data_IF_225769991968
#
_entry.id   IF_225769991968
#
_cell.length_a   1.000
_cell.length_b   1.000
_cell.length_c   1.000
_cell.angle_alpha   90.00
_cell.angle_beta   90.00
_cell.angle_gamma   90.00
#
_symmetry.space_group_name_H-M   'P 1'
#
loop_
_entity.id
_entity.type
_entity.pdbx_description
1 polymer ?
#
# COMPACT_ATOMS: atom_id res chain seq x y z
N UNK A 1 -0.92 30.38 45.86
CA UNK A 1 -1.48 28.47 45.85
C UNK A 1 -1.13 28.41 44.56
N UNK A 2 -0.23 27.25 44.10
CA UNK A 2 -0.22 26.85 42.74
C UNK A 2 -0.77 25.55 42.26
N UNK A 3 -1.91 25.90 42.14
CA UNK A 3 -2.91 24.58 40.91
C UNK A 3 -1.92 23.83 39.98
N UNK A 4 -1.52 22.66 40.60
CA UNK A 4 -0.57 21.24 39.96
C UNK A 4 -1.67 20.66 38.77
N UNK A 5 -1.32 21.20 37.61
CA UNK A 5 -1.74 20.18 36.73
C UNK A 5 -1.60 18.88 36.44
N UNK A 6 -2.51 18.51 37.07
CA UNK A 6 -2.35 16.74 36.68
C UNK A 6 -2.09 16.60 35.04
N UNK A 7 -1.15 15.42 34.96
CA UNK A 7 -1.14 14.85 33.71
C UNK A 7 -2.65 13.89 33.49
N UNK A 8 -3.42 13.98 32.43
CA UNK A 8 -4.53 13.41 32.32
C UNK A 8 -3.72 12.27 30.82
N UNK A 9 -3.70 11.30 32.06
CA UNK A 9 -3.48 9.91 31.44
C UNK A 9 -4.72 9.41 30.74
N UNK A 10 -4.33 9.80 29.64
CA UNK A 10 -5.38 9.21 28.44
C UNK A 10 -4.59 7.49 27.87
N UNK A 11 -5.20 6.63 29.17
CA UNK A 11 -5.21 5.13 28.68
C UNK A 11 -5.85 4.72 27.72
N UNK A 12 -4.52 4.50 26.81
CA UNK A 12 -4.84 3.74 25.59
C UNK A 12 -5.89 2.71 25.81
N UNK A 13 -6.86 3.23 25.29
CA UNK A 13 -8.15 1.69 25.80
C UNK A 13 -7.53 0.73 24.86
N UNK A 14 -7.11 -0.31 25.10
CA UNK A 14 -6.72 -1.35 24.20
C UNK A 14 -8.10 -2.01 23.38
N UNK A 15 -8.00 -1.90 22.31
CA UNK A 15 -9.18 -2.05 21.33
C UNK A 15 -9.95 -3.63 22.20
N UNK A 16 -11.21 -3.63 22.47
CA UNK A 16 -11.43 -4.57 23.38
C UNK A 16 -11.51 -6.04 22.24
N UNK A 17 -12.05 -5.72 20.82
CA UNK A 17 -12.01 -6.85 19.86
C UNK A 17 -11.39 -6.98 18.67
N UNK A 18 -10.11 -6.73 18.71
CA UNK A 18 -9.02 -6.67 17.65
C UNK A 18 -9.53 -8.08 16.65
N UNK A 19 -10.29 -9.20 17.05
CA UNK A 19 -10.28 -10.20 15.85
C UNK A 19 -11.14 -9.25 15.06
N UNK A 20 -12.47 -8.70 15.61
CA UNK A 20 -13.90 -8.17 15.16
C UNK A 20 -13.45 -6.97 14.08
N UNK A 21 -12.64 -6.08 14.44
CA UNK A 21 -12.12 -4.78 13.55
C UNK A 21 -10.99 -5.37 12.45
N UNK A 22 -10.27 -6.40 12.68
CA UNK A 22 -9.69 -7.65 11.48
C UNK A 22 -10.39 -8.18 10.41
N UNK A 23 -11.93 -8.35 11.52
CA UNK A 23 -12.85 -9.23 10.40
C UNK A 23 -13.47 -8.31 9.43
N UNK A 24 -13.92 -6.99 10.01
CA UNK A 24 -14.76 -6.32 9.13
C UNK A 24 -13.81 -5.59 7.88
N UNK A 25 -12.15 -5.05 8.88
CA UNK A 25 -11.52 -4.84 7.47
C UNK A 25 -11.00 -5.87 6.39
N UNK A 26 -10.69 -7.25 7.28
CA UNK A 26 -11.30 -8.05 5.86
C UNK A 26 -12.03 -8.01 4.91
N UNK A 27 -13.28 -7.91 5.51
CA UNK A 27 -14.39 -8.12 4.49
C UNK A 27 -14.60 -7.18 3.43
N UNK A 28 -13.69 -5.69 3.79
CA UNK A 28 -13.90 -4.59 3.15
C UNK A 28 -12.62 -4.79 1.50
N UNK A 29 -11.35 -5.37 2.15
CA UNK A 29 -10.79 -5.61 1.55
C UNK A 29 -11.40 -7.16 0.11
N UNK A 30 -11.84 -7.69 0.83
CA UNK A 30 -12.62 -8.85 -0.31
C UNK A 30 -13.21 -8.53 -1.20
N UNK A 31 -14.26 -7.40 -0.89
CA UNK A 31 -14.76 -6.36 -2.07
C UNK A 31 -13.91 -6.16 -2.96
N UNK A 32 -12.35 -5.72 -2.91
CA UNK A 32 -11.53 -5.85 -3.42
C UNK A 32 -10.31 -6.65 -4.02
N UNK A 33 -10.92 -8.06 -3.61
CA UNK A 33 -9.84 -8.99 -3.42
C UNK A 33 -9.30 -9.50 -5.00
N UNK A 34 -9.76 -9.16 -6.42
CA UNK A 34 -9.63 -9.41 -7.45
C UNK A 34 -8.21 -8.26 -7.42
N UNK A 35 -8.75 -6.97 -7.36
CA UNK A 35 -7.64 -5.96 -7.66
C UNK A 35 -6.46 -6.15 -6.66
N UNK A 36 -6.72 -6.75 -5.70
CA UNK A 36 -5.47 -7.07 -5.00
C UNK A 36 -4.44 -8.12 -5.47
N UNK A 37 -5.36 -9.44 -5.95
CA UNK A 37 -4.32 -10.50 -6.34
C UNK A 37 -4.12 -10.11 -7.87
N UNK A 38 -4.71 -9.23 -8.57
CA UNK A 38 -3.77 -8.58 -10.18
C UNK A 38 -2.75 -7.55 -9.27
N UNK A 39 -2.92 -7.21 -8.45
CA UNK A 39 -1.49 -5.59 -7.63
C UNK A 39 -0.18 -6.94 -7.53
N UNK A 40 -0.54 -8.23 -6.49
CA UNK A 40 0.31 -9.18 -6.09
C UNK A 40 0.95 -9.74 -6.85
N UNK A 41 0.08 -10.20 -8.15
CA UNK A 41 0.55 -11.01 -9.77
C UNK A 41 1.86 -10.15 -9.90
N UNK A 42 1.37 -9.08 -10.44
CA UNK A 42 2.16 -8.10 -11.20
C UNK A 42 3.61 -7.87 -9.84
N UNK A 43 3.14 -7.59 -8.81
CA UNK A 43 4.13 -7.10 -8.37
C UNK A 43 5.16 -8.37 -8.15
N UNK A 44 4.79 -9.51 -8.15
CA UNK A 44 5.42 -11.11 -8.71
C UNK A 44 6.07 -11.01 -9.96
N UNK A 45 5.58 -10.76 -11.10
CA UNK A 45 6.33 -10.47 -12.07
C UNK A 45 7.26 -9.34 -12.21
N UNK A 46 6.83 -8.28 -11.65
CA UNK A 46 8.02 -7.26 -11.76
C UNK A 46 9.00 -7.15 -10.94
N UNK A 47 9.22 -7.89 -9.73
CA UNK A 47 10.32 -8.76 -9.11
C UNK A 47 11.24 -9.84 -10.06
N UNK A 48 10.24 -10.34 -10.43
CA UNK A 48 10.87 -11.35 -11.79
C UNK A 48 11.89 -10.85 -13.09
N UNK A 49 11.20 -9.71 -13.52
CA UNK A 49 11.72 -8.89 -14.30
C UNK A 49 13.18 -8.05 -13.70
N UNK A 50 12.84 -7.48 -12.93
CA UNK A 50 14.33 -6.94 -12.51
C UNK A 50 15.57 -8.01 -11.74
N UNK A 51 15.31 -9.17 -11.68
CA UNK A 51 16.30 -10.19 -11.35
C UNK A 51 16.50 -10.69 -12.81
N UNK A 52 16.13 -10.70 -13.96
CA UNK A 52 16.68 -11.40 -15.15
C UNK A 52 17.79 -10.04 -15.43
N UNK A 53 17.84 -9.20 -15.21
CA UNK A 53 19.04 -7.59 -15.51
C UNK A 53 20.22 -7.90 -15.34
N UNK A 54 20.95 -8.61 -14.07
CA UNK A 54 21.88 -9.17 -13.31
C UNK A 54 22.14 -10.52 -14.07
N UNK A 55 21.61 -11.12 -14.75
CA UNK A 55 21.85 -12.58 -15.20
C UNK A 55 22.19 -12.05 -16.71
N UNK A 56 21.62 -10.96 -17.42
CA UNK A 56 21.65 -10.94 -18.83
C UNK A 56 23.30 -9.99 -18.33
N UNK A 57 23.38 -9.32 -17.78
CA UNK A 57 24.71 -8.60 -17.50
C UNK A 57 25.58 -9.29 -17.35
N UNK A 58 25.91 -10.70 -16.66
CA UNK A 58 26.63 -12.11 -16.83
C UNK A 58 26.71 -12.41 -18.04
N UNK A 59 26.24 -12.51 -18.60
CA UNK A 59 25.96 -13.03 -20.14
C UNK A 59 26.71 -12.08 -21.17
N UNK A 60 26.34 -10.81 -20.74
CA UNK A 60 27.05 -9.60 -22.11
C UNK A 60 28.48 -9.57 -21.48
N UNK A 61 28.50 -9.53 -20.27
CA UNK A 61 30.31 -9.53 -19.72
C UNK A 61 31.03 -11.06 -20.44
N UNK A 62 30.65 -12.20 -20.45
CA UNK A 62 30.60 -12.97 -20.88
C UNK A 62 31.41 -13.47 -22.57
N UNK A 63 30.28 -12.28 -22.89
CA UNK A 63 29.98 -12.68 -24.10
C UNK A 63 30.90 -11.43 -24.66
N UNK A 64 31.69 -10.56 -23.86
CA UNK A 64 32.89 -9.35 -24.22
C UNK A 64 34.18 -9.99 -23.37
N UNK A 65 34.34 -10.90 -22.68
CA UNK A 65 35.27 -11.57 -22.07
C UNK A 65 36.40 -12.61 -23.32
N UNK A 66 35.98 -12.97 -24.03
CA UNK A 66 36.50 -13.78 -25.44
C UNK A 66 37.84 -13.62 -25.96
N UNK A 67 38.79 -12.51 -25.38
CA UNK A 67 40.00 -12.01 -25.45
C UNK A 67 40.02 -11.37 -26.28
N UNK A 68 41.44 -10.59 -26.37
CA UNK A 68 41.91 -9.63 -27.39
C UNK A 68 41.86 -9.45 -28.47
N UNK A 69 40.43 -8.82 -29.21
CA UNK A 69 39.98 -8.84 -30.92
C UNK A 69 38.49 -9.97 -30.95
N UNK A 70 38.53 -10.73 -30.02
CA UNK A 70 37.31 -11.57 -30.59
C UNK A 70 36.14 -11.16 -29.39
N UNK A 71 36.01 -10.07 -29.30
CA UNK A 71 34.45 -9.23 -28.90
C UNK A 71 33.55 -9.31 -29.65
N UNK A 72 32.80 -10.01 -29.73
CA UNK A 72 31.18 -10.25 -30.22
C UNK A 72 29.96 -9.37 -29.79
N UNK A 73 30.93 -7.88 -30.23
CA UNK A 73 29.77 -6.35 -30.36
C UNK A 73 28.26 -6.94 -30.74
N UNK A 74 27.92 -7.78 -31.60
CA UNK A 74 26.39 -8.12 -32.06
C UNK A 74 25.98 -8.76 -31.07
N UNK A 75 26.55 -9.81 -29.93
CA UNK A 75 26.10 -10.45 -28.74
C UNK A 75 26.05 -9.26 -27.73
N UNK A 76 26.60 -8.42 -27.34
CA UNK A 76 26.79 -7.50 -26.41
C UNK A 76 25.54 -6.81 -26.61
N UNK A 77 25.44 -6.49 -27.83
CA UNK A 77 24.32 -5.57 -27.86
C UNK A 77 22.84 -6.04 -27.75
N UNK A 78 23.12 -7.21 -28.45
CA UNK A 78 21.69 -8.12 -28.23
C UNK A 78 20.92 -8.21 -26.73
N UNK A 79 22.02 -8.37 -25.94
CA UNK A 79 21.69 -8.88 -24.08
C UNK A 79 21.66 -7.34 -24.07
N UNK A 80 22.54 -6.00 -24.13
CA UNK A 80 21.77 -4.79 -23.93
C UNK A 80 20.78 -4.31 -24.30
N UNK A 81 20.03 -4.75 -25.32
CA UNK A 81 18.99 -4.50 -25.86
C UNK A 81 17.87 -5.31 -24.74
N UNK A 82 18.16 -6.18 -24.43
CA UNK A 82 17.14 -7.55 -23.85
C UNK A 82 17.16 -6.97 -22.53
N UNK A 83 18.58 -5.82 -22.03
CA UNK A 83 18.59 -5.46 -20.29
C UNK A 83 17.30 -4.55 -20.50
N UNK A 84 17.35 -3.16 -21.11
CA UNK A 84 16.75 -1.81 -21.21
C UNK A 84 15.11 -2.51 -21.72
N UNK A 85 14.53 -3.05 -22.26
CA UNK A 85 13.52 -4.08 -21.97
C UNK A 85 12.51 -4.27 -20.88
N UNK A 86 13.53 -5.47 -20.58
CA UNK A 86 13.54 -5.85 -19.38
C UNK A 86 13.38 -4.89 -18.01
N UNK A 87 14.30 -3.63 -17.93
CA UNK A 87 14.51 -2.77 -16.99
C UNK A 87 13.16 -1.54 -17.28
N UNK A 88 12.58 -1.60 -18.71
CA UNK A 88 11.48 -0.53 -18.82
C UNK A 88 10.66 -1.10 -18.31
N UNK A 89 10.14 -2.56 -18.25
CA UNK A 89 9.01 -3.43 -18.01
C UNK A 89 9.41 -3.50 -16.49
N UNK A 90 9.70 -3.75 -16.47
CA UNK A 90 9.82 -3.56 -14.36
C UNK A 90 10.07 -2.08 -13.82
N UNK A 91 10.54 -1.07 -14.37
CA UNK A 91 10.11 0.08 -14.07
C UNK A 91 8.69 0.63 -14.08
N UNK A 92 8.03 -0.08 -15.28
CA UNK A 92 6.72 0.50 -15.72
C UNK A 92 5.55 -0.59 -14.29
N UNK A 93 6.16 -1.40 -14.34
CA UNK A 93 5.21 -2.13 -13.36
C UNK A 93 5.31 -2.09 -11.73
N UNK A 94 6.41 -1.00 -11.36
CA UNK A 94 6.84 -0.79 -10.32
C UNK A 94 5.73 0.71 -9.93
N UNK A 95 5.78 1.43 -10.83
CA UNK A 95 4.94 1.91 -10.76
C UNK A 95 3.31 1.89 -10.85
N UNK A 96 3.13 1.13 -11.60
CA UNK A 96 1.69 1.01 -11.78
C UNK A 96 1.34 -0.30 -10.46
N UNK A 97 1.82 -0.71 -9.96
CA UNK A 97 1.49 -1.32 -8.58
C UNK A 97 1.26 -0.56 -7.25
N UNK A 98 1.58 0.30 -7.09
CA UNK A 98 1.49 1.27 -6.07
C UNK A 98 0.47 2.21 -6.24
N UNK A 99 0.04 2.47 -7.46
CA UNK A 99 -1.03 2.83 -7.90
C UNK A 99 -2.43 2.66 -8.04
N UNK A 100 -3.01 1.10 -8.33
CA UNK A 100 -3.51 0.01 -7.41
C UNK A 100 -3.87 0.02 -6.40
N UNK A 101 -2.74 -0.49 -5.36
CA UNK A 101 -2.76 -0.28 -4.32
C UNK A 101 -3.45 1.03 -3.74
N UNK A 102 -3.03 2.30 -4.36
CA UNK A 102 -3.38 3.41 -3.72
C UNK A 102 -5.21 3.75 -3.86
N UNK A 103 -5.39 3.23 -5.07
CA UNK A 103 -7.10 3.38 -5.44
C UNK A 103 -7.70 2.58 -4.46
N UNK A 104 -6.99 0.91 -4.35
CA UNK A 104 -7.88 0.34 -3.35
C UNK A 104 -8.25 0.83 -2.18
N UNK A 105 -6.89 1.59 -1.50
CA UNK A 105 -6.95 2.21 -0.44
C UNK A 105 -7.91 3.26 -0.07
N UNK A 106 -7.81 4.14 -0.79
CA UNK A 106 -8.64 5.25 -0.79
C UNK A 106 -9.91 5.29 -1.12
N UNK A 107 -10.27 3.46 -1.90
CA UNK A 107 -11.90 3.15 -2.07
C UNK A 107 -12.26 2.91 -0.64
N UNK A 108 -11.45 2.03 -0.28
CA UNK A 108 -11.56 1.44 1.15
C UNK A 108 -12.28 2.31 2.46
N UNK A 109 -11.13 3.70 2.29
CA UNK A 109 -11.92 4.69 3.07
C UNK A 109 -13.18 5.74 2.57
N UNK A 110 -13.22 5.65 1.78
CA UNK A 110 -14.65 5.84 1.01
C UNK A 110 -15.69 5.34 1.67
N UNK A 111 -16.02 3.99 1.92
CA UNK A 111 -16.49 3.43 2.12
C UNK A 111 -16.87 3.28 3.36
N UNK A 112 -15.34 3.10 4.56
CA UNK A 112 -15.80 3.57 6.01
C UNK A 112 -15.82 4.58 6.44
N UNK A 113 -15.68 5.65 5.46
CA UNK A 113 -16.42 6.94 6.22
C UNK A 113 -17.96 7.18 6.18
N UNK A 114 -18.65 6.56 4.61
CA UNK A 114 -20.03 6.35 4.45
C UNK A 114 -20.66 5.74 5.16
N UNK A 115 -19.99 4.35 5.82
CA UNK A 115 -20.46 3.56 7.07
C UNK A 115 -20.76 3.77 8.16
N UNK A 116 -19.72 4.81 8.69
CA UNK A 116 -19.48 5.68 9.88
C UNK A 116 -20.58 6.89 9.91
N UNK A 117 -20.87 7.38 8.71
CA UNK A 117 -21.67 8.86 8.44
C UNK A 117 -23.12 8.29 8.65
N UNK A 118 -23.42 6.91 8.18
CA UNK A 118 -24.48 6.20 8.28
C UNK A 118 -24.73 5.52 9.54
N UNK A 119 -24.03 5.27 10.24
CA UNK A 119 -24.09 4.56 11.60
C UNK A 119 -24.30 6.13 12.47
N UNK A 120 -23.92 7.34 12.56
CA UNK A 120 -23.68 7.73 13.31
C UNK A 120 -24.97 8.82 13.11
N UNK A 121 -25.92 9.24 11.85
CA UNK A 121 -27.04 9.17 11.96
C UNK A 121 -28.49 8.28 12.31
N UNK A 122 -27.90 7.87 12.63
CA UNK A 122 -29.08 6.43 13.47
C UNK A 122 -28.56 6.32 14.78
N UNK A 123 -27.59 7.65 15.29
CA UNK A 123 -27.80 7.53 16.86
C UNK A 123 -29.05 8.37 17.26
N UNK A 124 -29.48 8.19 18.55
CA UNK A 124 -30.93 8.54 18.88
C UNK A 124 -29.82 10.42 19.82
N UNK A 125 -30.95 11.46 19.75
CA UNK A 125 -30.51 12.33 19.68
C UNK A 125 -29.85 12.89 20.76
N UNK A 126 -30.62 12.25 21.79
CA UNK A 126 -29.80 12.02 23.37
C UNK A 126 -28.47 11.79 23.42
N UNK A 127 -27.72 11.10 22.16
CA UNK A 127 -26.12 10.87 22.19
C UNK A 127 -25.44 11.86 22.21
N UNK A 128 -26.13 12.88 21.19
CA UNK A 128 -25.47 13.83 20.95
C UNK A 128 -25.42 15.52 21.70
N UNK A 129 -26.52 15.04 23.00
CA UNK A 129 -26.32 16.17 23.93
C UNK A 129 -25.17 15.84 25.18
N UNK A 130 -25.32 14.78 25.26
CA UNK A 130 -23.65 14.46 26.04
C UNK A 130 -22.40 14.33 25.60
N UNK A 131 -22.51 14.63 24.34
CA UNK A 131 -21.00 14.00 23.29
C UNK A 131 -20.98 15.04 22.70
N UNK A 132 -19.89 16.17 22.27
CA UNK A 132 -19.98 17.17 21.59
C UNK A 132 -19.73 16.70 20.38
N UNK A 133 -20.41 16.76 18.71
CA UNK A 133 -20.37 16.27 17.93
C UNK A 133 -18.95 16.82 16.86
N UNK A 134 -18.07 17.94 17.11
CA UNK A 134 -16.90 17.95 16.90
C UNK A 134 -16.07 17.19 16.96
N UNK A 135 -16.19 17.02 18.74
CA UNK A 135 -14.92 15.73 18.87
C UNK A 135 -14.96 14.35 18.62
N UNK A 136 -16.00 14.01 18.22
CA UNK A 136 -16.58 12.75 17.78
C UNK A 136 -16.23 12.76 16.33
N UNK A 137 -16.42 14.23 15.74
CA UNK A 137 -15.85 13.92 13.99
C UNK A 137 -14.07 14.15 14.06
N UNK A 138 -13.55 15.06 14.96
CA UNK A 138 -12.79 15.05 14.80
C UNK A 138 -11.69 13.37 15.19
N UNK A 139 -12.48 13.00 16.36
CA UNK A 139 -11.79 11.53 16.10
C UNK A 139 -11.77 10.65 15.50
N UNK A 140 -13.06 10.61 14.86
CA UNK A 140 -13.10 9.87 13.84
C UNK A 140 -12.69 9.95 12.67
N UNK A 141 -12.01 11.07 11.86
CA UNK A 141 -11.60 11.23 11.14
C UNK A 141 -10.16 11.23 11.37
N UNK A 142 -9.55 11.45 12.58
CA UNK A 142 -8.04 11.02 12.74
C UNK A 142 -7.68 9.48 12.66
N UNK A 143 -8.95 8.68 13.20
CA UNK A 143 -8.58 7.44 13.21
C UNK A 143 -8.85 6.82 12.00
N UNK A 144 -9.65 7.19 11.10
CA UNK A 144 -9.47 7.16 9.46
C UNK A 144 -8.30 7.33 8.96
N UNK A 145 -7.79 8.55 9.15
CA UNK A 145 -6.74 8.83 8.70
C UNK A 145 -5.11 8.10 8.87
N UNK A 146 -5.31 7.62 10.22
CA UNK A 146 -4.26 6.44 10.57
C UNK A 146 -4.53 5.51 10.15
N UNK A 147 -5.59 4.90 9.48
CA UNK A 147 -5.35 3.50 8.85
C UNK A 147 -4.97 3.49 7.61
N UNK A 148 -4.86 5.03 6.74
CA UNK A 148 -4.50 5.58 5.66
C UNK A 148 -3.24 5.58 5.43
N UNK A 149 -1.84 5.55 6.30
CA UNK A 149 -0.31 5.91 6.50
C UNK A 149 0.09 4.12 6.25
#
# INVERSE_FOLDING_TARGET
MAGALQPRNGSLQKPRNTSRTLSMLGQYMLHSAPLLILALVLSIVGNVFQLIGPALCGRAIDAASGGKGQVDFQTVYYYALQMIVFYVASAALAYLVPQIVLRISQRTVRLMRGDLFYKLMRLPVKYFDTHQIGELLSRISYDIDTVNT
#
